data_IF_635843605590
#
_entry.id   IF_635843605590
#
_cell.length_a   1.000
_cell.length_b   1.000
_cell.length_c   1.000
_cell.angle_alpha   90.00
_cell.angle_beta   90.00
_cell.angle_gamma   90.00
#
_symmetry.space_group_name_H-M   'P 1'
#
loop_
_entity.id
_entity.type
_entity.pdbx_description
1 polymer ?
#
# COMPACT_ATOMS: atom_id res chain seq x y z
N UNK A 1 -7.73 5.03 -1.37
CA UNK A 1 -6.96 4.09 -1.72
C UNK A 1 -6.63 3.95 -3.23
N UNK A 2 -7.59 3.82 -3.78
CA UNK A 2 -7.37 3.10 -5.07
C UNK A 2 -6.23 4.06 -6.07
N UNK A 3 -5.91 5.11 -5.88
CA UNK A 3 -5.25 6.31 -6.80
C UNK A 3 -3.50 5.86 -6.19
N UNK A 4 -3.21 5.68 -4.66
CA UNK A 4 -1.75 5.23 -3.97
C UNK A 4 -1.92 3.58 -4.41
N UNK A 5 -2.67 2.53 -4.37
CA UNK A 5 -2.45 1.25 -4.77
C UNK A 5 -2.06 1.43 -6.52
N UNK A 6 -3.05 2.14 -7.33
CA UNK A 6 -2.54 2.09 -8.91
C UNK A 6 -1.14 3.14 -8.85
N UNK A 7 -1.02 3.53 -8.24
CA UNK A 7 0.40 4.53 -8.36
C UNK A 7 1.73 3.75 -8.14
N UNK A 8 1.38 2.81 -6.64
CA UNK A 8 2.16 2.03 -6.33
C UNK A 8 2.63 0.84 -7.27
N UNK A 9 1.14 0.60 -7.88
CA UNK A 9 1.79 -0.78 -8.41
C UNK A 9 2.08 -0.21 -9.85
N UNK A 10 3.16 0.83 -10.54
CA UNK A 10 3.75 0.92 -11.32
C UNK A 10 5.15 0.66 -11.13
N UNK A 11 5.61 0.54 -9.57
CA UNK A 11 6.95 0.07 -9.25
C UNK A 11 7.33 -1.05 -9.80
N UNK A 12 8.56 -1.07 -10.93
CA UNK A 12 9.02 -2.23 -11.23
C UNK A 12 9.66 -3.12 -10.62
N UNK A 13 9.23 -4.67 -10.66
CA UNK A 13 9.42 -5.86 -9.82
C UNK A 13 8.51 -6.06 -8.63
N UNK A 14 7.45 -4.89 -8.53
CA UNK A 14 6.46 -4.84 -7.21
C UNK A 14 5.34 -6.06 -7.32
N UNK A 15 4.69 -6.15 -8.51
CA UNK A 15 4.19 -7.21 -8.78
C UNK A 15 4.24 -8.51 -9.29
N UNK A 16 5.31 -8.46 -9.48
CA UNK A 16 6.13 -9.98 -9.28
C UNK A 16 6.58 -10.44 -7.76
N UNK A 17 6.87 -9.50 -6.87
CA UNK A 17 6.62 -9.72 -5.45
C UNK A 17 5.80 -10.08 -4.79
N UNK A 18 4.59 -9.46 -4.97
CA UNK A 18 3.45 -9.33 -4.45
C UNK A 18 3.20 -11.07 -4.91
N UNK A 19 2.87 -11.35 -6.01
CA UNK A 19 2.51 -12.40 -6.52
C UNK A 19 3.14 -13.87 -5.64
N UNK A 20 4.76 -13.66 -5.57
CA UNK A 20 5.48 -14.79 -4.37
C UNK A 20 4.88 -14.33 -3.16
N UNK A 21 4.64 -13.20 -3.01
CA UNK A 21 3.85 -13.40 -1.35
C UNK A 21 2.38 -13.82 -0.98
N UNK A 22 2.15 -13.89 -2.01
CA UNK A 22 0.29 -14.25 -1.75
C UNK A 22 0.76 -15.63 -2.06
N UNK A 23 1.20 -16.48 -2.77
CA UNK A 23 1.80 -17.46 -3.12
C UNK A 23 1.68 -17.86 -1.23
N UNK A 24 3.09 -17.64 -1.30
CA UNK A 24 3.52 -17.61 0.56
C UNK A 24 2.19 -17.71 1.38
N UNK A 25 1.37 -16.91 1.55
CA UNK A 25 0.43 -16.62 2.50
C UNK A 25 -0.26 -17.64 2.40
N UNK A 26 -1.08 -17.77 1.19
CA UNK A 26 -1.95 -18.34 0.70
C UNK A 26 -1.84 -20.16 1.49
N UNK A 27 -0.34 -20.74 0.97
CA UNK A 27 0.19 -22.10 1.34
C UNK A 27 0.38 -21.87 3.50
N UNK A 28 0.10 -21.25 3.90
CA UNK A 28 0.57 -20.72 5.57
C UNK A 28 -0.44 -20.10 5.80
N UNK A 29 -1.63 -19.24 5.63
CA UNK A 29 -2.08 -18.16 5.93
C UNK A 29 -3.53 -18.68 5.97
N UNK A 30 -3.33 -19.41 4.82
CA UNK A 30 -5.51 -19.56 3.68
C UNK A 30 -5.76 -17.78 3.01
N UNK A 31 -6.70 -18.21 2.55
CA UNK A 31 -6.85 -17.37 1.43
C UNK A 31 -6.35 -15.74 1.36
N UNK A 32 -5.91 -15.17 0.17
CA UNK A 32 -5.28 -14.21 -0.01
C UNK A 32 -5.71 -12.93 0.87
N UNK A 33 -4.81 -11.94 1.22
CA UNK A 33 -6.14 -10.39 1.65
C UNK A 33 -6.68 -10.11 0.76
N UNK A 34 -8.07 -9.92 1.48
CA UNK A 34 -8.93 -8.96 0.63
C UNK A 34 -9.99 -7.98 1.62
N UNK A 35 -9.82 -6.58 1.00
CA UNK A 35 -9.84 -6.20 -0.37
C UNK A 35 -8.28 -5.98 -1.11
N UNK A 36 -8.19 -6.16 -1.80
CA UNK A 36 -7.39 -5.80 -3.24
C UNK A 36 -7.34 -5.11 -4.34
N UNK A 37 -6.40 -4.08 -4.77
CA UNK A 37 -6.48 -3.37 -5.89
C UNK A 37 -5.29 -2.94 -6.79
N UNK A 38 -4.86 -3.25 -8.25
CA UNK A 38 -3.75 -3.29 -8.82
C UNK A 38 -2.91 -4.25 -8.28
N UNK A 39 -3.33 -5.31 -7.64
CA UNK A 39 -2.46 -5.97 -7.00
C UNK A 39 -1.93 -5.86 -5.88
N UNK A 40 -2.08 -4.50 -5.24
CA UNK A 40 -2.08 -4.38 -3.33
C UNK A 40 -2.99 -4.55 -3.05
N UNK A 41 -2.72 -5.39 -1.68
CA UNK A 41 -4.08 -5.67 -0.84
C UNK A 41 -3.71 -4.40 0.20
N UNK A 42 -5.00 -3.90 0.77
CA UNK A 42 -5.66 -3.40 1.81
C UNK A 42 -6.31 -3.57 2.61
N UNK A 43 -6.40 -3.06 3.33
CA UNK A 43 -7.57 -2.72 4.55
C UNK A 43 -8.54 -1.05 4.68
N UNK A 44 -9.16 -1.14 5.31
CA UNK A 44 -9.97 0.23 5.55
C UNK A 44 -10.37 -0.11 6.74
N UNK A 45 -10.34 0.64 8.24
CA UNK A 45 -10.81 0.38 9.37
C UNK A 45 -11.09 1.87 10.36
N UNK A 46 -12.14 2.09 10.86
CA UNK A 46 -12.27 3.26 11.84
C UNK A 46 -10.86 3.33 12.61
N UNK A 47 -10.46 4.49 13.00
CA UNK A 47 -9.52 4.76 14.40
C UNK A 47 -10.41 5.09 15.22
N UNK A 48 -9.89 4.38 16.24
CA UNK A 48 -10.51 4.36 17.60
C UNK A 48 -10.22 5.26 18.47
N UNK A 49 -8.84 6.42 17.72
CA UNK A 49 -7.70 7.28 18.64
C UNK A 49 -7.89 8.92 17.92
N UNK A 50 -8.06 9.99 18.72
CA UNK A 50 -7.87 11.03 17.90
C UNK A 50 -6.79 11.02 16.88
N UNK A 51 -7.23 11.74 16.61
CA UNK A 51 -5.54 11.80 15.06
C UNK A 51 -6.08 12.90 14.12
N UNK A 52 -5.45 12.49 12.58
CA UNK A 52 -5.59 13.47 11.70
C UNK A 52 -7.16 12.36 10.96
N UNK A 53 -8.36 12.88 10.08
CA UNK A 53 -9.11 12.55 9.31
C UNK A 53 -8.73 10.96 8.41
N UNK A 54 -7.82 11.08 8.22
CA UNK A 54 -7.25 9.74 7.61
C UNK A 54 -5.73 9.54 7.97
N UNK A 55 -5.25 8.60 7.99
CA UNK A 55 -4.13 8.11 7.98
C UNK A 55 -3.77 6.41 7.38
N UNK A 56 -2.56 7.16 6.11
CA UNK A 56 -2.11 5.69 5.45
C UNK A 56 -0.96 4.99 6.23
N UNK A 57 -1.33 3.83 6.52
CA UNK A 57 0.03 2.78 7.10
C UNK A 57 0.17 1.95 5.81
N UNK A 58 1.41 2.07 5.70
CA UNK A 58 1.72 0.76 4.65
C UNK A 58 3.38 0.52 5.21
N UNK A 59 3.42 -0.88 4.99
CA UNK A 59 4.34 -2.17 5.80
C UNK A 59 5.10 -2.74 3.98
N UNK A 60 6.57 -2.68 4.73
CA UNK A 60 6.76 -4.17 3.61
C UNK A 60 7.10 -5.04 4.53
N UNK A 61 7.43 -6.07 4.36
CA UNK A 61 7.32 -7.17 5.03
C UNK A 61 8.48 -7.85 5.99
N UNK A 62 9.78 -6.89 5.70
CA UNK A 62 10.88 -7.16 6.12
C UNK A 62 11.73 -5.57 5.97
N UNK A 63 12.42 -5.38 7.41
CA UNK A 63 13.09 -4.38 7.73
C UNK A 63 14.88 -4.34 7.28
N UNK A 64 14.83 -5.61 7.30
CA UNK A 64 16.87 -6.43 7.38
C UNK A 64 17.02 -6.38 5.94
N UNK A 65 16.02 -6.32 4.87
CA UNK A 65 16.64 -6.55 3.86
C UNK A 65 17.91 -5.42 3.33
N UNK A 66 18.77 -5.81 2.19
CA UNK A 66 19.42 -4.63 1.73
C UNK A 66 19.74 -4.98 0.15
N UNK A 67 20.59 -4.16 -0.35
CA UNK A 67 20.83 -4.12 -1.54
C UNK A 67 19.36 -4.44 -2.52
N UNK A 68 19.13 -4.95 -3.82
CA UNK A 68 17.65 -4.83 -4.83
C UNK A 68 16.45 -4.81 -3.61
N UNK A 69 16.59 -5.41 -2.87
CA UNK A 69 15.30 -6.21 -2.14
C UNK A 69 15.07 -4.79 -1.41
N UNK A 70 15.94 -3.86 -0.60
CA UNK A 70 16.05 -2.89 -0.24
C UNK A 70 15.54 -1.26 -1.00
N UNK A 71 16.22 -1.35 -2.16
CA UNK A 71 15.39 -0.89 -2.97
C UNK A 71 14.39 -0.64 -3.50
N UNK A 72 13.98 -2.24 -3.72
CA UNK A 72 12.57 -2.00 -4.12
C UNK A 72 11.52 -1.66 -3.07
N UNK A 73 11.81 -2.27 -1.88
CA UNK A 73 10.97 -1.45 -0.45
C UNK A 73 10.96 -0.42 -0.28
N UNK A 74 12.23 0.40 -0.65
CA UNK A 74 11.87 1.74 -0.82
C UNK A 74 11.20 2.21 -1.84
N UNK A 75 11.69 2.06 -3.34
CA UNK A 75 10.89 2.38 -4.35
C UNK A 75 9.16 2.63 -3.59
N UNK A 76 8.40 1.59 -3.71
CA UNK A 76 7.10 1.00 -3.03
C UNK A 76 7.10 2.40 -2.06
N UNK A 77 7.75 2.53 -1.25
CA UNK A 77 7.45 3.05 0.16
C UNK A 77 7.20 4.70 -0.12
N UNK A 78 8.42 5.19 -0.92
CA UNK A 78 8.30 6.65 -1.99
C UNK A 78 7.05 6.96 -3.02
N UNK A 79 7.17 5.70 -3.54
CA UNK A 79 5.25 6.00 -4.33
C UNK A 79 4.45 5.99 -3.53
N UNK A 80 3.67 5.20 -2.43
CA UNK A 80 3.16 5.72 -1.68
C UNK A 80 2.55 6.91 -1.53
N UNK A 81 3.98 7.42 -0.34
CA UNK A 81 4.12 9.05 0.06
C UNK A 81 3.57 9.80 -0.87
N UNK A 82 4.29 9.89 -2.19
CA UNK A 82 4.08 10.49 -3.32
C UNK A 82 2.98 10.68 -3.69
N UNK A 83 1.84 9.72 -3.80
CA UNK A 83 0.36 9.52 -4.47
C UNK A 83 -0.35 9.94 -3.07
N UNK A 84 -0.33 10.02 -2.12
CA UNK A 84 -0.83 10.54 -1.00
C UNK A 84 -0.53 12.51 -0.80
N UNK A 85 0.63 12.90 -0.81
CA UNK A 85 0.86 13.70 -1.30
C UNK A 85 0.43 14.76 -2.40
N UNK A 86 0.43 13.83 -3.76
CA UNK A 86 -0.41 14.20 -4.53
C UNK A 86 -2.17 14.26 -4.47
N UNK A 87 -2.37 13.22 -3.85
CA UNK A 87 -4.06 13.49 -3.25
C UNK A 87 -4.46 14.72 -2.07
N UNK A 88 -3.31 15.13 -1.04
CA UNK A 88 -3.81 15.87 -0.46
C UNK A 88 -3.47 17.55 -1.03
N UNK A 89 -2.79 17.70 -2.33
CA UNK A 89 -2.62 18.82 -2.78
C UNK A 89 -3.46 18.92 -3.87
N UNK A 90 -4.21 17.69 -4.02
CA UNK A 90 -5.50 17.76 -5.34
C UNK A 90 -6.96 18.30 -4.69
N UNK A 91 -6.95 18.42 -3.30
CA UNK A 91 -7.94 19.38 -2.66
C UNK A 91 -8.80 17.96 -1.66
N UNK A 92 -8.42 18.36 -0.48
CA UNK A 92 -9.18 16.82 -0.10
C UNK A 92 -11.03 17.55 0.35
N UNK A 93 -10.63 18.87 -0.20
CA UNK A 93 -12.62 18.94 -0.10
C UNK A 93 -13.33 18.29 -1.01
N UNK A 94 -13.53 17.42 -1.62
CA UNK A 94 -13.94 16.35 -2.95
C UNK A 94 -14.60 15.37 -2.44
N UNK A 95 -14.04 14.46 -1.59
CA UNK A 95 -15.08 13.29 -0.64
C UNK A 95 -16.68 14.31 0.04
N UNK A 96 -17.38 13.79 -0.84
CA UNK A 96 -18.77 14.06 0.57
C UNK A 96 -18.73 13.82 1.36
N UNK A 97 -18.50 14.10 2.94
CA UNK A 97 -19.18 13.55 3.55
C UNK A 97 -20.64 13.00 3.61
N UNK A 98 -20.95 11.79 3.65
CA UNK A 98 -22.38 10.83 4.20
C UNK A 98 -22.49 11.11 5.75
#
# INVERSE_FOLDING_TARGET
MRHVAERVATVPGLAAFNRRQAILYEAHLGEAPQPSHAGIPYSIAPRPRPGPPLALITEFPDETVEGEDFRLAHAVQREAVLAAAEWLEGGWNRVPVA
#
